data_IF_010788000277
#
_entry.id   IF_010788000277
#
_cell.length_a   1.000
_cell.length_b   1.000
_cell.length_c   1.000
_cell.angle_alpha   90.00
_cell.angle_beta   90.00
_cell.angle_gamma   90.00
#
_symmetry.space_group_name_H-M   'P 1'
#
loop_
_entity.id
_entity.type
_entity.pdbx_description
1 polymer ?
#
# COMPACT_ATOMS: atom_id res chain seq x y z
N UNK A 1 -5.48 49.88 6.62
CA UNK A 1 -4.40 48.87 5.83
C UNK A 1 -4.50 47.84 5.62
N UNK A 2 -4.96 47.21 4.14
CA UNK A 2 -5.88 46.04 3.93
C UNK A 2 -4.86 44.46 4.25
N UNK A 3 -5.36 43.27 4.37
CA UNK A 3 -4.70 42.66 5.23
C UNK A 3 -4.61 41.63 3.83
N UNK A 4 -3.03 40.92 3.80
CA UNK A 4 -2.52 40.31 2.44
C UNK A 4 -2.76 39.15 2.88
N UNK A 5 -3.66 38.33 2.40
CA UNK A 5 -3.80 36.75 1.79
C UNK A 5 -2.95 36.23 1.11
N UNK A 6 -2.17 35.32 1.67
CA UNK A 6 -1.24 34.37 0.80
C UNK A 6 -1.11 33.49 0.82
N UNK A 7 -2.28 33.32 -0.76
CA UNK A 7 -2.18 31.68 -1.18
C UNK A 7 -1.08 30.92 -1.64
N UNK A 8 -0.87 30.28 -0.87
CA UNK A 8 0.41 29.44 -0.85
C UNK A 8 0.00 28.35 -2.26
N UNK A 9 0.67 28.35 -3.24
CA UNK A 9 0.68 27.51 -4.38
C UNK A 9 0.29 25.63 -4.25
N UNK A 10 -0.28 25.51 -4.00
CA UNK A 10 -0.64 23.79 -4.30
C UNK A 10 0.33 23.15 -5.48
N UNK A 11 0.44 24.01 -6.45
CA UNK A 11 0.48 23.54 -8.10
C UNK A 11 1.96 23.20 -8.01
N UNK A 12 3.25 23.15 -6.85
CA UNK A 12 4.49 22.59 -6.95
C UNK A 12 4.32 21.32 -6.94
N UNK A 13 3.37 20.42 -6.28
CA UNK A 13 3.71 18.83 -5.59
C UNK A 13 2.81 18.01 -6.29
N UNK A 14 2.04 18.49 -7.83
CA UNK A 14 1.26 17.50 -8.69
C UNK A 14 2.20 16.94 -9.12
N UNK A 15 3.28 18.03 -9.97
CA UNK A 15 4.07 17.62 -10.73
C UNK A 15 5.25 16.48 -10.64
N UNK A 16 5.65 16.49 -9.66
CA UNK A 16 5.88 15.27 -9.09
C UNK A 16 5.77 13.77 -8.95
N UNK A 17 4.39 13.76 -8.93
CA UNK A 17 3.25 12.67 -8.91
C UNK A 17 2.85 12.00 -10.52
N UNK A 18 3.05 13.29 -11.18
CA UNK A 18 2.78 12.71 -12.74
C UNK A 18 4.03 11.96 -13.95
N UNK A 19 5.34 12.12 -13.02
CA UNK A 19 6.44 11.72 -13.46
C UNK A 19 6.84 9.87 -13.19
N UNK A 20 5.76 9.78 -12.30
CA UNK A 20 5.92 7.75 -12.07
C UNK A 20 5.34 6.87 -12.63
N UNK A 21 3.48 7.91 -13.10
CA UNK A 21 2.62 6.43 -13.38
C UNK A 21 2.81 6.69 -15.22
N UNK A 22 3.86 7.28 -15.90
CA UNK A 22 3.99 6.51 -17.21
C UNK A 22 5.22 6.25 -17.63
N UNK A 23 5.38 4.81 -17.52
CA UNK A 23 6.21 4.14 -18.30
C UNK A 23 5.37 3.16 -18.74
N UNK A 24 6.31 2.87 -20.13
CA UNK A 24 6.23 1.89 -21.60
C UNK A 24 6.21 0.84 -21.16
N UNK A 25 5.68 -0.20 -21.66
CA UNK A 25 5.82 -1.76 -21.50
C UNK A 25 7.19 -1.78 -22.22
N UNK A 26 7.93 -1.92 -21.91
CA UNK A 26 9.57 -2.35 -22.48
C UNK A 26 9.24 -3.27 -22.53
N UNK A 27 8.76 -3.63 -24.13
CA UNK A 27 8.82 -4.86 -24.95
C UNK A 27 9.95 -5.43 -25.10
N UNK A 28 10.73 -6.29 -24.47
CA UNK A 28 12.33 -7.16 -24.88
C UNK A 28 12.01 -7.43 -26.15
N UNK A 29 12.70 -7.03 -26.92
CA UNK A 29 13.23 -7.42 -28.17
C UNK A 29 13.65 -8.88 -28.42
N UNK A 30 13.47 -9.49 -28.85
CA UNK A 30 13.70 -11.14 -29.09
C UNK A 30 14.79 -11.00 -30.36
N UNK A 31 15.98 -11.49 -30.52
CA UNK A 31 16.78 -12.14 -31.64
C UNK A 31 16.04 -12.63 -32.41
N UNK A 32 16.50 -12.88 -33.64
CA UNK A 32 14.98 -14.09 -34.23
C UNK A 32 15.90 -15.32 -34.43
N UNK A 33 15.10 -16.53 -33.69
CA UNK A 33 15.07 -17.82 -34.45
C UNK A 33 14.98 -18.19 -35.89
N UNK A 34 15.87 -18.02 -36.52
CA UNK A 34 15.42 -18.37 -37.81
C UNK A 34 15.58 -20.04 -38.15
N UNK A 35 15.34 -20.91 -38.75
CA UNK A 35 15.27 -21.93 -39.56
C UNK A 35 14.51 -22.73 -39.29
N UNK A 36 13.04 -23.18 -39.82
CA UNK A 36 12.11 -24.39 -40.49
C UNK A 36 10.69 -24.27 -41.48
N UNK A 37 11.75 -24.51 -42.78
CA UNK A 37 10.81 -24.81 -43.99
C UNK A 37 9.81 -25.71 -43.63
N UNK A 38 8.67 -26.03 -43.35
CA UNK A 38 7.53 -26.54 -43.74
C UNK A 38 7.57 -26.67 -45.05
N UNK A 39 7.09 -27.39 -45.63
CA UNK A 39 6.82 -27.73 -47.00
C UNK A 39 5.32 -27.79 -47.41
N UNK A 40 5.23 -26.82 -48.15
CA UNK A 40 3.74 -27.45 -48.51
C UNK A 40 3.04 -28.10 -50.21
N UNK A 41 2.58 -29.30 -49.18
CA UNK A 41 1.62 -30.16 -49.92
C UNK A 41 0.17 -30.00 -50.19
N UNK A 42 0.10 -29.89 -51.39
CA UNK A 42 -1.78 -29.56 -51.92
C UNK A 42 -2.49 -30.90 -51.31
N UNK A 43 -3.89 -31.16 -50.66
CA UNK A 43 -4.10 -31.78 -49.86
C UNK A 43 -5.11 -31.59 -48.60
N UNK A 44 -4.98 -31.04 -47.90
CA UNK A 44 -5.38 -30.33 -46.72
C UNK A 44 -7.05 -29.61 -46.84
N UNK A 45 -7.97 -30.27 -46.84
CA UNK A 45 -9.72 -29.66 -46.49
C UNK A 45 -9.86 -28.72 -45.69
N UNK A 46 -9.52 -27.94 -45.52
CA UNK A 46 -10.66 -26.58 -45.51
C UNK A 46 -10.97 -26.80 -43.78
N UNK A 47 -10.91 -27.39 -42.44
CA UNK A 47 -11.04 -27.30 -41.60
C UNK A 47 -10.49 -26.68 -40.68
N UNK A 48 -10.54 -25.03 -40.82
CA UNK A 48 -9.96 -24.14 -39.69
C UNK A 48 -10.22 -25.07 -38.43
N UNK A 49 -9.24 -25.24 -37.55
CA UNK A 49 -9.06 -25.12 -36.59
C UNK A 49 -9.34 -24.00 -35.66
N UNK A 50 -10.71 -24.13 -35.10
CA UNK A 50 -10.98 -22.83 -34.31
C UNK A 50 -10.19 -22.99 -33.07
N UNK A 51 -9.06 -22.00 -33.04
CA UNK A 51 -8.26 -21.87 -31.62
C UNK A 51 -9.22 -21.55 -30.05
N UNK A 52 -8.69 -22.05 -29.35
CA UNK A 52 -9.35 -22.35 -28.01
C UNK A 52 -10.20 -21.64 -27.70
N UNK A 53 -11.58 -21.63 -27.74
CA UNK A 53 -12.37 -20.96 -27.41
C UNK A 53 -12.13 -20.42 -25.94
N UNK A 54 -11.96 -18.92 -26.11
CA UNK A 54 -11.19 -18.54 -24.00
C UNK A 54 -13.42 -18.67 -23.54
N UNK A 55 -12.65 -18.53 -22.49
CA UNK A 55 -14.26 -19.26 -21.65
C UNK A 55 -15.39 -18.07 -21.46
N UNK A 56 -16.66 -18.93 -22.00
CA UNK A 56 -17.60 -17.32 -22.03
C UNK A 56 -18.22 -17.51 -21.31
N UNK A 57 -17.61 -16.99 -20.06
CA UNK A 57 -17.95 -16.17 -18.71
C UNK A 57 -18.63 -15.22 -18.82
N UNK A 58 -19.89 -14.25 -18.24
CA UNK A 58 -20.19 -13.14 -18.31
C UNK A 58 -18.99 -12.28 -18.48
N UNK A 59 -18.62 -11.32 -18.97
CA UNK A 59 -18.02 -9.84 -18.97
C UNK A 59 -18.74 -9.16 -17.49
N UNK A 60 -19.80 -9.37 -17.44
CA UNK A 60 -20.58 -8.25 -16.42
C UNK A 60 -21.62 -9.25 -15.20
N UNK A 61 -21.43 -9.01 -14.16
CA UNK A 61 -22.27 -9.53 -12.84
C UNK A 61 -22.12 -8.92 -12.20
N UNK A 62 -24.06 -8.28 -11.70
CA UNK A 62 -24.16 -7.37 -10.71
C UNK A 62 -24.63 -8.03 -9.45
N UNK A 63 -24.03 -7.78 -7.99
CA UNK A 63 -24.77 -8.99 -7.25
C UNK A 63 -25.39 -7.81 -6.18
N UNK A 64 -26.41 -8.33 -5.51
CA UNK A 64 -26.63 -8.17 -4.65
C UNK A 64 -27.32 -8.20 -3.16
N UNK A 65 -26.85 -7.90 -2.31
CA UNK A 65 -26.74 -8.47 -0.75
C UNK A 65 -27.99 -9.41 -0.20
N UNK A 66 -27.99 -10.25 -0.21
CA UNK A 66 -29.36 -11.29 -0.03
C UNK A 66 -30.39 -11.47 -0.89
N UNK A 67 -30.44 -11.00 -2.62
CA UNK A 67 -30.66 -10.71 -3.24
C UNK A 67 -30.62 -12.90 -4.10
N UNK A 68 -31.37 -12.64 -5.79
CA UNK A 68 -31.08 -13.40 -6.19
C UNK A 68 -30.13 -13.73 -7.47
N UNK A 69 -29.35 -12.66 -7.38
CA UNK A 69 -28.46 -12.42 -8.35
C UNK A 69 -26.94 -13.10 -7.65
N UNK A 70 -26.92 -14.16 -6.36
CA UNK A 70 -25.96 -14.70 -5.76
C UNK A 70 -25.16 -14.03 -5.23
N UNK A 71 -24.30 -15.19 -5.04
CA UNK A 71 -23.09 -14.70 -3.58
C UNK A 71 -21.97 -14.20 -4.31
N UNK A 72 -20.79 -13.38 -3.28
CA UNK A 72 -19.47 -12.48 -4.76
C UNK A 72 -18.55 -13.58 -5.01
N UNK A 73 -18.98 -14.68 -4.23
CA UNK A 73 -17.87 -16.11 -4.68
C UNK A 73 -18.97 -16.67 -6.46
N UNK A 74 -20.44 -16.82 -5.99
CA UNK A 74 -20.74 -17.28 -7.34
C UNK A 74 -21.05 -16.11 -8.56
N UNK A 75 -20.24 -14.86 -8.47
CA UNK A 75 -20.19 -14.28 -9.24
C UNK A 75 -18.35 -14.76 -10.15
N UNK A 76 -17.76 -14.62 -8.71
CA UNK A 76 -16.55 -15.26 -8.99
C UNK A 76 -16.06 -16.52 -10.08
N UNK A 77 -17.08 -17.62 -9.40
CA UNK A 77 -17.37 -18.83 -10.41
C UNK A 77 -17.79 -18.37 -11.62
N UNK A 78 -18.38 -17.50 -12.30
CA UNK A 78 -19.28 -17.92 -13.29
C UNK A 78 -18.57 -16.81 -14.25
N UNK A 79 -17.82 -15.41 -13.84
CA UNK A 79 -17.30 -14.15 -14.46
C UNK A 79 -16.38 -15.06 -15.21
N UNK A 80 -16.29 -14.22 -17.11
CA UNK A 80 -15.35 -14.54 -17.40
C UNK A 80 -13.82 -13.98 -16.69
N UNK A 81 -12.44 -14.32 -16.96
CA UNK A 81 -11.62 -13.76 -16.76
C UNK A 81 -11.55 -12.37 -17.10
N UNK A 82 -10.98 -11.34 -16.66
CA UNK A 82 -10.83 -9.93 -16.96
C UNK A 82 -12.54 -9.32 -17.09
N UNK A 83 -13.24 -9.98 -16.83
CA UNK A 83 -14.29 -9.72 -16.20
C UNK A 83 -14.79 -8.33 -15.00
N UNK A 84 -16.20 -7.58 -14.85
CA UNK A 84 -16.50 -6.94 -13.87
C UNK A 84 -17.58 -7.58 -13.20
N UNK A 85 -17.34 -7.42 -11.20
CA UNK A 85 -18.11 -8.07 -10.36
C UNK A 85 -18.57 -6.48 -9.77
N UNK A 86 -20.22 -5.72 -10.12
CA UNK A 86 -20.45 -4.97 -9.70
C UNK A 86 -21.38 -4.81 -8.25
N UNK A 87 -20.77 -4.17 -7.03
CA UNK A 87 -21.23 -4.76 -5.85
C UNK A 87 -22.39 -3.74 -5.38
N UNK A 88 -23.80 -3.88 -5.94
CA UNK A 88 -24.87 -3.04 -5.00
C UNK A 88 -24.60 -2.34 -3.56
N UNK A 89 -24.66 -1.32 -3.02
CA UNK A 89 -24.77 -1.19 -1.48
C UNK A 89 -25.42 -2.42 -0.52
N UNK A 90 -24.59 -2.55 -0.05
CA UNK A 90 -24.91 -3.59 1.67
C UNK A 90 -24.02 -4.35 1.83
N UNK A 91 -24.27 -5.33 3.13
CA UNK A 91 -23.49 -6.09 2.95
C UNK A 91 -23.42 -7.70 3.16
N UNK A 92 -21.91 -7.93 2.17
CA UNK A 92 -21.71 -9.06 1.78
C UNK A 92 -20.85 -9.91 3.19
N UNK A 93 -22.00 -10.80 3.64
CA UNK A 93 -20.91 -11.83 4.58
C UNK A 93 -20.51 -13.47 3.52
N UNK A 94 -19.22 -12.63 3.73
CA UNK A 94 -18.52 -13.90 2.99
C UNK A 94 -16.90 -13.81 2.86
N UNK A 95 -15.95 -14.19 3.12
CA UNK A 95 -14.75 -14.88 2.97
C UNK A 95 -14.28 -14.78 1.21
N UNK A 96 -13.97 -13.84 0.77
CA UNK A 96 -13.46 -13.63 -0.52
C UNK A 96 -12.19 -14.07 -1.13
N UNK A 97 -12.40 -15.26 -2.07
CA UNK A 97 -10.54 -15.65 -2.47
C UNK A 97 -10.83 -15.09 -3.96
N UNK A 98 -10.21 -14.82 -4.75
CA UNK A 98 -9.58 -14.25 -6.17
C UNK A 98 -8.23 -14.47 -6.25
N UNK A 99 -8.41 -15.49 -7.17
CA UNK A 99 -7.44 -16.46 -8.32
C UNK A 99 -7.10 -16.37 -9.79
N UNK A 100 -8.09 -15.17 -10.26
CA UNK A 100 -8.13 -14.99 -11.52
C UNK A 100 -8.15 -13.65 -11.76
N UNK A 101 -7.79 -12.78 -12.86
CA UNK A 101 -8.36 -11.67 -13.44
C UNK A 101 -9.47 -11.29 -13.20
N UNK A 102 -10.04 -10.27 -12.41
CA UNK A 102 -11.63 -9.96 -12.26
C UNK A 102 -11.44 -8.52 -11.89
N UNK A 103 -12.15 -7.30 -12.06
CA UNK A 103 -12.19 -6.10 -11.13
C UNK A 103 -13.36 -6.21 -10.38
N UNK A 104 -13.64 -5.90 -9.36
CA UNK A 104 -14.69 -5.57 -8.29
C UNK A 104 -14.52 -3.81 -7.91
N UNK A 105 -15.62 -4.05 -8.47
CA UNK A 105 -16.20 -2.51 -8.48
C UNK A 105 -17.83 -2.35 -7.39
N UNK A 106 -17.26 -1.95 -6.26
CA UNK A 106 -18.89 -1.31 -5.33
C UNK A 106 -19.39 -0.08 -5.48
N UNK A 107 -20.51 0.00 -5.31
CA UNK A 107 -21.44 1.09 -5.76
C UNK A 107 -21.65 2.25 -4.48
N UNK A 108 -22.14 3.35 -4.84
CA UNK A 108 -22.67 4.37 -3.56
C UNK A 108 -24.25 4.64 -3.59
N UNK A 109 -25.03 4.81 -3.01
CA UNK A 109 -25.64 4.90 -2.35
C UNK A 109 -26.02 5.90 -1.31
N UNK A 110 -26.21 7.46 -1.10
CA UNK A 110 -25.81 8.16 -0.52
C UNK A 110 -24.89 8.36 0.28
N UNK A 111 -24.77 7.78 1.88
CA UNK A 111 -23.95 6.81 2.52
C UNK A 111 -22.93 5.49 2.62
N UNK A 112 -24.98 4.87 1.84
CA UNK A 112 -24.36 3.26 1.68
C UNK A 112 -23.04 3.29 0.74
N UNK A 113 -22.40 1.56 0.97
CA UNK A 113 -21.42 1.52 -0.07
C UNK A 113 -22.11 0.23 0.24
N UNK A 114 -21.27 -0.87 -0.67
CA UNK A 114 -20.55 -2.30 -0.57
C UNK A 114 -19.74 -2.54 0.48
N UNK A 115 -19.88 -3.34 1.52
CA UNK A 115 -19.35 -3.51 2.73
C UNK A 115 -19.22 -5.31 2.51
N UNK A 116 -17.97 -5.78 2.45
CA UNK A 116 -17.50 -7.13 2.73
C UNK A 116 -17.40 -7.22 4.00
N UNK A 117 -17.68 -8.55 4.54
CA UNK A 117 -17.28 -9.04 5.98
C UNK A 117 -17.21 -10.31 5.95
N UNK A 118 -16.27 -10.67 6.78
CA UNK A 118 -15.77 -12.25 6.58
C UNK A 118 -17.09 -13.08 7.46
N UNK A 119 -17.47 -14.40 6.81
CA UNK A 119 -18.29 -14.97 7.08
C UNK A 119 -17.72 -15.98 8.48
N UNK A 120 -16.38 -16.82 7.97
CA UNK A 120 -16.22 -17.85 9.07
C UNK A 120 -14.96 -17.44 9.70
N UNK A 121 -14.33 -16.29 9.93
CA UNK A 121 -12.94 -15.74 10.21
C UNK A 121 -12.02 -15.89 9.41
N UNK A 122 -12.10 -15.82 8.09
CA UNK A 122 -10.89 -15.81 7.43
C UNK A 122 -11.04 -14.49 6.88
N UNK A 123 -10.02 -13.84 5.64
CA UNK A 123 -9.57 -12.74 5.56
C UNK A 123 -10.60 -12.15 4.62
N UNK A 124 -11.07 -10.85 4.84
CA UNK A 124 -12.29 -10.16 4.29
C UNK A 124 -11.73 -10.40 2.40
N UNK A 125 -10.62 -10.01 2.26
CA UNK A 125 -10.16 -10.89 0.84
C UNK A 125 -9.04 -10.90 0.69
N UNK A 126 -8.80 -12.15 0.38
CA UNK A 126 -7.76 -13.04 0.20
C UNK A 126 -7.12 -13.03 -1.58
N UNK A 127 -6.29 -12.28 -2.64
CA UNK A 127 -5.64 -12.21 -3.86
C UNK A 127 -4.66 -13.23 -4.11
N UNK A 128 -4.46 -13.97 -4.52
CA UNK A 128 -3.78 -14.92 -5.09
C UNK A 128 -3.60 -15.59 -6.34
N UNK A 129 -3.74 -14.36 -7.51
CA UNK A 129 -3.99 -14.78 -8.91
C UNK A 129 -2.81 -15.57 -9.45
N UNK A 130 -2.69 -16.76 -10.69
CA UNK A 130 -1.76 -17.22 -11.36
C UNK A 130 -0.89 -16.10 -11.73
N UNK A 131 0.67 -15.99 -11.77
CA UNK A 131 1.83 -15.06 -12.10
C UNK A 131 1.51 -13.57 -13.03
N UNK A 132 0.23 -13.77 -14.32
CA UNK A 132 -0.19 -12.80 -15.34
C UNK A 132 -1.62 -12.39 -14.50
N UNK A 133 -2.31 -12.58 -13.49
CA UNK A 133 -3.59 -11.82 -13.19
C UNK A 133 -4.05 -10.73 -12.71
N UNK A 134 -4.62 -10.12 -13.30
CA UNK A 134 -4.17 -8.54 -12.76
C UNK A 134 -6.10 -8.57 -12.23
N UNK A 135 -6.20 -7.89 -10.41
CA UNK A 135 -7.21 -7.91 -9.90
C UNK A 135 -7.59 -6.68 -9.38
N UNK A 136 -8.54 -5.61 -9.98
CA UNK A 136 -8.74 -4.55 -9.17
C UNK A 136 -9.70 -4.65 -8.19
N UNK A 137 -9.87 -3.75 -7.52
CA UNK A 137 -10.86 -3.54 -6.68
C UNK A 137 -10.64 -2.10 -6.16
N UNK A 138 -12.39 -1.11 -6.40
CA UNK A 138 -12.51 -0.05 -6.37
C UNK A 138 -14.24 0.36 -5.73
N UNK A 139 -14.05 0.96 -4.73
CA UNK A 139 -15.60 1.85 -4.11
C UNK A 139 -15.66 0.69 -2.96
N UNK A 140 -14.83 0.21 -2.61
CA UNK A 140 -15.42 -1.33 -1.49
C UNK A 140 -14.95 -1.16 -0.19
N UNK A 141 -15.94 -1.20 0.76
CA UNK A 141 -15.96 -1.06 2.31
C UNK A 141 -15.05 -2.93 2.45
N UNK A 142 -14.42 -3.04 2.97
CA UNK A 142 -13.42 -4.49 3.73
C UNK A 142 -13.51 -4.03 5.42
N UNK A 143 -14.62 -4.75 6.08
CA UNK A 143 -14.57 -5.00 7.66
C UNK A 143 -14.51 -6.04 8.54
N UNK A 144 -13.34 -5.94 9.13
CA UNK A 144 -13.20 -6.71 10.22
C UNK A 144 -14.53 -7.13 10.88
N UNK A 145 -15.24 -7.89 11.78
CA UNK A 145 -16.73 -8.08 12.42
C UNK A 145 -16.55 -9.07 13.36
N UNK A 146 -15.75 -10.18 13.38
CA UNK A 146 -15.61 -11.26 14.64
C UNK A 146 -13.98 -11.46 14.84
N UNK A 147 -14.17 -11.54 16.17
CA UNK A 147 -12.56 -11.99 16.52
C UNK A 147 -12.18 -13.53 16.25
N UNK A 148 -12.33 -13.87 15.04
CA UNK A 148 -11.95 -15.57 14.74
C UNK A 148 -10.64 -15.05 13.97
N UNK A 149 -9.87 -15.79 14.36
CA UNK A 149 -8.13 -15.67 13.46
C UNK A 149 -7.56 -14.53 13.64
N UNK A 150 -5.81 -15.41 13.18
CA UNK A 150 -5.26 -13.78 13.66
C UNK A 150 -5.04 -13.70 11.97
N UNK A 151 -5.84 -13.20 11.11
CA UNK A 151 -5.77 -12.96 10.02
C UNK A 151 -6.01 -11.94 9.29
N UNK A 152 -5.22 -11.21 8.72
CA UNK A 152 -5.85 -9.74 7.78
C UNK A 152 -6.54 -10.10 7.24
N UNK A 153 -7.26 -8.52 7.00
CA UNK A 153 -8.29 -8.17 6.37
C UNK A 153 -8.10 -8.17 4.94
N UNK A 154 -7.01 -7.63 4.16
CA UNK A 154 -6.77 -7.73 3.28
C UNK A 154 -5.35 -8.38 2.94
N UNK A 155 -5.46 -9.57 2.13
CA UNK A 155 -4.17 -9.83 1.78
C UNK A 155 -3.56 -10.36 0.54
N UNK A 156 -2.67 -10.02 -0.06
CA UNK A 156 -2.46 -10.15 -1.37
C UNK A 156 -0.86 -10.64 -1.54
N UNK A 157 -0.47 -12.00 -2.01
CA UNK A 157 -0.22 -13.07 -2.00
C UNK A 157 1.11 -12.83 -3.26
N UNK A 158 -0.15 -12.03 -4.30
CA UNK A 158 0.69 -11.90 -5.95
C UNK A 158 0.28 -11.39 -6.54
N UNK A 159 0.70 -11.49 -7.84
CA UNK A 159 -0.02 -10.55 -8.96
C UNK A 159 -0.35 -9.71 -9.24
N UNK A 160 -1.14 -9.05 -10.04
CA UNK A 160 -1.20 -7.11 -10.37
C UNK A 160 -2.27 -6.97 -9.55
N UNK A 161 -2.15 -6.35 -8.03
CA UNK A 161 -3.44 -5.87 -7.51
C UNK A 161 -3.72 -4.32 -7.27
N UNK A 162 -4.80 -3.76 -7.73
CA UNK A 162 -4.77 -2.27 -7.25
C UNK A 162 -6.25 -1.82 -6.49
N UNK A 163 -5.89 -1.59 -5.66
CA UNK A 163 -7.02 -1.08 -4.71
C UNK A 163 -7.32 0.69 -4.48
N UNK A 164 -8.41 0.95 -5.19
CA UNK A 164 -8.86 2.63 -5.07
C UNK A 164 -9.84 2.57 -4.61
N UNK A 165 -9.88 4.20 -3.65
CA UNK A 165 -11.02 4.48 -3.26
C UNK A 165 -11.39 3.60 -2.35
N UNK A 166 -11.33 2.66 -1.55
CA UNK A 166 -11.63 1.99 -0.51
C UNK A 166 -11.32 2.14 0.53
N UNK A 167 -12.12 1.37 1.51
CA UNK A 167 -11.75 1.28 3.07
C UNK A 167 -11.47 -0.38 3.73
N UNK A 168 -10.51 0.11 4.24
CA UNK A 168 -10.20 -1.15 5.11
C UNK A 168 -10.05 -1.13 6.71
N UNK A 169 -11.10 -1.93 7.30
CA UNK A 169 -11.37 -1.34 8.72
C UNK A 169 -11.20 -2.57 9.53
N UNK A 170 -9.87 -2.61 9.76
CA UNK A 170 -9.98 -4.44 11.00
C UNK A 170 -9.58 -3.95 12.25
N UNK A 171 -9.50 -4.79 12.34
CA UNK A 171 -9.68 -4.60 14.36
C UNK A 171 -8.29 -5.49 15.00
N UNK A 172 -7.79 -5.47 16.37
CA UNK A 172 -6.97 -6.38 16.99
C UNK A 172 -5.81 -6.88 16.66
N UNK A 173 -5.19 -7.22 16.96
CA UNK A 173 -3.70 -7.69 16.72
C UNK A 173 -3.58 -7.79 15.29
N UNK A 174 -4.37 -7.50 14.40
CA UNK A 174 -4.07 -8.49 12.88
C UNK A 174 -3.34 -7.42 11.76
N UNK A 175 -3.12 -7.20 10.86
CA UNK A 175 -2.60 -5.84 9.74
C UNK A 175 -3.97 -5.64 8.92
N UNK A 176 -4.56 -4.88 8.60
CA UNK A 176 -5.32 -4.15 7.83
C UNK A 176 -4.89 -4.80 6.40
N UNK A 177 -3.79 -4.75 5.92
CA UNK A 177 -3.51 -5.03 5.00
C UNK A 177 -1.94 -5.61 4.97
N UNK A 178 -1.86 -6.89 4.19
CA UNK A 178 -0.64 -8.05 4.09
C UNK A 178 -0.28 -8.27 2.28
N UNK A 179 0.61 -7.54 2.54
CA UNK A 179 1.21 -7.44 0.71
C UNK A 179 2.47 -8.35 0.76
N UNK A 180 2.35 -9.58 0.63
CA UNK A 180 3.68 -10.66 0.12
C UNK A 180 4.29 -10.70 -1.19
N UNK A 181 3.33 -10.41 -2.18
CA UNK A 181 4.50 -10.31 -3.61
C UNK A 181 3.73 -9.46 -4.47
N UNK A 182 3.99 -9.87 -5.71
CA UNK A 182 3.28 -8.69 -6.98
C UNK A 182 3.45 -7.28 -7.12
N UNK A 183 3.03 -6.68 -8.14
CA UNK A 183 2.69 -5.34 -8.50
C UNK A 183 1.54 -5.21 -7.96
N UNK A 184 1.68 -4.02 -6.75
CA UNK A 184 0.79 -3.92 -5.86
C UNK A 184 0.43 -2.04 -5.71
N UNK A 185 -0.78 -1.66 -6.21
CA UNK A 185 -0.99 0.05 -6.30
C UNK A 185 -2.10 0.01 -5.05
N UNK A 186 -2.25 0.66 -3.69
CA UNK A 186 -2.98 1.03 -3.25
C UNK A 186 -3.23 2.64 -3.13
N UNK A 187 -4.39 2.93 -3.41
CA UNK A 187 -4.65 4.70 -4.14
C UNK A 187 -5.58 4.91 -3.11
N UNK A 188 -5.94 6.15 -2.99
CA UNK A 188 -7.09 7.13 -2.21
C UNK A 188 -7.81 6.06 -1.47
N UNK A 189 -7.04 5.61 -0.94
CA UNK A 189 -7.60 4.16 0.21
C UNK A 189 -7.61 4.44 1.41
N UNK A 190 -8.49 4.23 2.49
CA UNK A 190 -8.68 4.91 4.36
C UNK A 190 -8.47 3.63 4.78
N UNK A 191 -7.43 3.29 6.07
CA UNK A 191 -6.67 1.70 5.91
C UNK A 191 -7.02 2.05 8.20
N UNK A 192 -7.70 1.52 8.79
CA UNK A 192 -7.62 1.83 10.01
C UNK A 192 -7.58 0.29 10.87
N UNK A 193 -7.70 0.87 12.14
CA UNK A 193 -8.22 -0.39 13.39
C UNK A 193 -6.86 -1.58 13.33
N UNK A 194 -6.30 -1.49 12.54
CA UNK A 194 -4.89 -2.51 13.02
C UNK A 194 -4.21 -2.82 13.49
N UNK A 195 -3.01 -3.72 13.80
CA UNK A 195 -2.22 -3.68 14.36
C UNK A 195 -0.91 -2.80 13.64
N UNK A 196 -1.20 -3.13 12.57
CA UNK A 196 -0.51 -2.64 11.03
C UNK A 196 -1.58 -1.96 10.13
N UNK A 197 -1.04 -0.65 10.26
CA UNK A 197 -2.63 -0.45 8.37
C UNK A 197 -1.82 -1.19 7.51
N UNK A 198 -1.38 -0.75 7.37
CA UNK A 198 -0.23 -2.19 6.11
C UNK A 198 0.89 -2.77 6.47
N UNK A 199 1.20 -3.35 6.26
CA UNK A 199 2.09 -4.30 6.66
C UNK A 199 2.73 -5.20 4.93
N UNK A 200 4.00 -4.79 4.65
CA UNK A 200 4.90 -5.45 3.87
C UNK A 200 5.57 -6.49 3.74
N UNK A 201 5.47 -7.37 3.61
CA UNK A 201 6.37 -8.82 4.11
C UNK A 201 6.65 -9.65 2.80
N UNK A 202 7.36 -8.93 1.84
CA UNK A 202 7.28 -9.92 0.71
C UNK A 202 8.30 -11.75 1.05
N UNK A 203 7.62 -12.43 0.51
CA UNK A 203 8.43 -13.79 0.59
C UNK A 203 9.57 -14.29 0.07
N UNK A 204 9.94 -13.35 -0.93
CA UNK A 204 11.21 -13.26 -1.14
C UNK A 204 12.11 -11.91 -1.72
N UNK A 205 13.61 -11.89 -1.87
CA UNK A 205 14.01 -10.30 -2.16
C UNK A 205 13.36 -10.22 -3.73
N UNK A 206 12.98 -9.24 -4.14
CA UNK A 206 12.55 -8.95 -5.37
C UNK A 206 11.01 -9.33 -5.79
N UNK A 207 10.53 -9.78 -4.62
CA UNK A 207 9.34 -10.34 -5.19
C UNK A 207 7.95 -9.61 -5.45
N UNK A 208 8.33 -8.45 -5.01
CA UNK A 208 7.09 -7.37 -5.67
C UNK A 208 7.64 -5.87 -5.30
N UNK A 209 6.64 -5.06 -6.33
CA UNK A 209 7.23 -3.33 -5.78
C UNK A 209 5.17 -3.12 -5.78
N UNK A 210 5.59 -2.57 -4.40
CA UNK A 210 4.73 -1.65 -3.60
C UNK A 210 4.47 -0.72 -3.67
N UNK A 211 3.05 -0.12 -4.40
CA UNK A 211 3.37 1.41 -4.47
C UNK A 211 1.92 1.89 -3.77
N UNK A 212 2.01 2.66 -2.61
CA UNK A 212 1.30 3.05 -1.45
C UNK A 212 1.04 4.52 -2.14
N UNK A 213 0.08 5.12 -2.55
CA UNK A 213 0.01 6.53 -3.00
C UNK A 213 -1.35 6.93 -2.33
N UNK A 214 -1.28 8.93 -1.79
CA UNK A 214 -2.31 9.23 -1.65
C UNK A 214 -3.51 8.45 -0.30
N UNK A 215 -3.15 7.83 0.06
CA UNK A 215 -3.81 7.03 1.56
C UNK A 215 -3.78 7.72 2.62
N UNK A 216 -5.17 7.42 3.61
CA UNK A 216 -5.01 7.87 4.82
C UNK A 216 -5.04 6.63 5.85
N UNK A 217 -4.18 6.53 6.16
CA UNK A 217 -3.51 5.61 7.80
C UNK A 217 -3.88 6.15 8.58
N UNK A 218 -4.74 6.02 9.87
CA UNK A 218 -4.94 6.53 10.75
C UNK A 218 -5.85 5.15 11.76
N UNK A 219 -5.53 5.27 12.66
CA UNK A 219 -5.74 4.65 14.15
C UNK A 219 -5.27 3.11 14.17
N UNK A 220 -4.19 2.80 13.49
CA UNK A 220 -3.49 1.52 13.90
C UNK A 220 -2.83 1.24 14.97
N UNK A 221 -1.75 0.55 15.44
CA UNK A 221 -0.74 0.42 16.09
C UNK A 221 0.65 0.62 15.76
N UNK A 222 0.46 0.41 14.20
CA UNK A 222 1.57 1.38 13.35
C UNK A 222 1.03 1.42 12.22
N UNK A 223 1.27 2.62 11.22
CA UNK A 223 0.69 3.07 10.28
C UNK A 223 0.92 2.09 8.88
N UNK A 224 2.61 2.34 8.68
CA UNK A 224 2.76 1.18 7.71
C UNK A 224 4.52 0.83 7.91
N UNK A 225 4.47 -0.27 8.32
CA UNK A 225 5.27 -1.66 8.45
C UNK A 225 6.10 -1.88 7.10
N UNK A 226 7.24 -2.13 6.84
CA UNK A 226 8.23 -2.88 5.97
C UNK A 226 8.91 -3.28 6.57
N UNK A 227 9.05 -4.92 6.29
CA UNK A 227 9.69 -5.91 6.65
C UNK A 227 10.42 -6.85 5.87
N UNK A 228 11.69 -7.62 6.16
CA UNK A 228 12.38 -8.44 5.58
C UNK A 228 12.83 -7.46 4.08
N UNK A 229 13.34 -8.18 2.88
CA UNK A 229 13.91 -7.27 1.64
C UNK A 229 12.70 -6.56 1.03
N UNK A 230 11.44 -5.95 1.51
CA UNK A 230 10.70 -5.10 0.96
C UNK A 230 11.11 -3.63 0.36
N UNK A 231 10.76 -3.39 -0.42
CA UNK A 231 10.91 -2.43 -0.91
C UNK A 231 9.62 -1.10 -1.26
N UNK A 232 9.10 0.04 -0.69
CA UNK A 232 8.00 0.46 -1.35
C UNK A 232 8.50 2.11 -1.81
N UNK A 233 7.21 2.00 -2.59
CA UNK A 233 7.15 3.52 -2.82
C UNK A 233 5.92 4.10 -2.44
N UNK A 234 6.36 5.00 -1.00
CA UNK A 234 4.97 5.55 -0.29
C UNK A 234 5.30 7.24 -0.78
N UNK A 235 4.01 7.70 -1.51
CA UNK A 235 4.02 8.95 -2.01
C UNK A 235 2.42 9.62 -1.26
N UNK A 236 2.68 11.16 -1.14
CA UNK A 236 1.72 11.71 -0.81
C UNK A 236 0.64 10.67 0.42
N UNK A 237 1.38 9.98 1.19
CA UNK A 237 0.18 9.48 1.96
C UNK A 237 -0.01 10.47 3.59
N UNK A 238 -0.83 10.36 3.87
CA UNK A 238 -1.41 10.66 5.30
C UNK A 238 -1.12 9.66 6.69
N UNK A 239 -0.52 10.02 6.88
CA UNK A 239 -0.13 8.31 7.77
C UNK A 239 0.05 9.36 9.79
N UNK A 240 -1.45 9.09 10.22
CA UNK A 240 -1.28 10.21 10.98
C UNK A 240 -2.07 9.51 12.08
N UNK A 241 -2.11 9.72 13.34
CA UNK A 241 -2.63 9.45 14.55
C UNK A 241 -2.59 7.85 14.40
N UNK A 242 -2.05 7.12 14.12
CA UNK A 242 -1.68 5.44 14.86
C UNK A 242 -1.50 5.49 16.39
N UNK A 243 -1.93 4.72 17.11
CA UNK A 243 -1.72 4.33 18.32
C UNK A 243 0.52 4.57 18.81
N UNK A 244 0.88 3.92 18.07
CA UNK A 244 2.32 3.34 18.12
C UNK A 244 3.06 4.57 17.15
N UNK A 245 3.73 4.00 15.94
CA UNK A 245 4.93 4.28 15.08
C UNK A 245 3.73 4.75 13.77
N UNK A 246 4.53 5.99 13.33
CA UNK A 246 3.50 6.01 12.00
C UNK A 246 4.39 5.24 10.88
N UNK A 247 5.39 5.05 10.79
CA UNK A 247 6.17 3.87 10.04
C UNK A 247 7.18 3.83 10.35
N UNK A 248 7.75 1.96 10.23
CA UNK A 248 8.66 1.20 10.53
C UNK A 248 9.07 0.07 9.26
N UNK A 249 10.61 0.53 9.05
CA UNK A 249 11.62 -0.27 8.49
C UNK A 249 11.87 -0.95 9.35
N UNK A 250 11.68 -2.32 8.74
CA UNK A 250 13.26 -3.74 9.67
C UNK A 250 13.59 -4.39 8.16
N UNK A 251 14.50 -3.71 8.22
CA UNK A 251 15.77 -4.88 6.37
C UNK A 251 15.23 -4.47 5.92
N UNK A 252 14.60 -2.95 5.45
CA UNK A 252 13.83 -2.67 4.11
C UNK A 252 14.48 -1.17 3.29
N UNK A 253 13.88 -1.52 2.12
CA UNK A 253 14.71 -0.23 1.58
C UNK A 253 12.98 0.83 1.04
N UNK A 254 13.42 1.32 -0.07
CA UNK A 254 12.37 2.06 -0.70
C UNK A 254 12.73 3.45 -0.83
N UNK A 255 11.62 4.17 -1.72
CA UNK A 255 11.13 5.71 -1.27
C UNK A 255 9.43 6.04 -1.02
N UNK A 256 9.68 7.20 0.00
CA UNK A 256 9.24 7.65 1.13
C UNK A 256 9.02 9.47 0.39
N UNK A 257 8.07 9.90 -0.35
CA UNK A 257 8.16 11.22 -0.93
C UNK A 257 6.66 11.96 -0.50
N UNK A 258 7.17 13.15 -0.06
CA UNK A 258 5.87 14.10 0.24
C UNK A 258 4.70 13.92 1.10
N UNK A 259 5.05 12.64 2.20
CA UNK A 259 3.68 11.84 2.75
C UNK A 259 3.70 12.77 4.50
N UNK A 260 3.15 13.07 4.72
CA UNK A 260 2.70 13.72 6.09
C UNK A 260 2.08 12.69 7.33
N UNK A 261 3.36 12.39 8.23
CA UNK A 261 3.52 11.64 9.29
C UNK A 261 3.83 12.35 10.78
N UNK A 262 2.22 12.35 11.16
CA UNK A 262 2.45 12.82 12.21
C UNK A 262 0.76 12.49 13.32
N UNK A 263 1.48 13.25 14.55
CA UNK A 263 -0.24 12.77 15.53
C UNK A 263 0.19 11.17 15.89
N UNK A 264 1.34 10.32 15.73
CA UNK A 264 1.12 9.11 16.15
C UNK A 264 1.74 9.05 17.13
N UNK A 265 1.27 8.13 18.15
CA UNK A 265 1.34 7.78 19.43
C UNK A 265 2.87 7.63 20.02
N UNK A 266 3.50 6.95 18.97
CA UNK A 266 4.97 6.83 18.92
C UNK A 266 6.32 7.38 18.58
N UNK A 267 7.07 7.24 17.60
CA UNK A 267 7.61 8.02 16.50
C UNK A 267 6.90 7.83 15.44
N UNK A 268 7.48 9.13 14.54
CA UNK A 268 7.37 9.57 13.42
C UNK A 268 7.42 8.38 12.42
N UNK A 269 8.67 8.15 12.24
CA UNK A 269 9.33 6.64 11.58
C UNK A 269 10.51 6.45 12.44
N UNK A 270 10.82 5.01 12.35
CA UNK A 270 11.56 4.25 12.68
C UNK A 270 12.33 3.73 11.72
N UNK A 271 13.48 3.40 11.63
CA UNK A 271 14.45 3.27 10.47
C UNK A 271 15.10 1.91 11.61
N UNK A 272 15.12 0.37 11.49
CA UNK A 272 15.48 -0.30 12.25
C UNK A 272 16.62 -1.28 11.73
N UNK A 273 17.47 -1.72 12.12
CA UNK A 273 18.60 -2.93 11.72
C UNK A 273 18.21 -3.41 10.18
N UNK A 274 19.66 -2.97 9.10
CA UNK A 274 19.63 -3.18 7.91
C UNK A 274 18.67 -3.04 6.94
N UNK A 275 18.32 -1.68 7.61
CA UNK A 275 17.64 -0.78 5.97
C UNK A 275 18.18 -0.61 4.72
N UNK A 276 17.63 -1.04 3.74
CA UNK A 276 18.73 -0.94 2.76
C UNK A 276 18.18 0.14 1.88
N UNK A 277 18.98 1.28 2.05
CA UNK A 277 18.92 2.68 1.58
C UNK A 277 17.88 3.01 1.21
N UNK A 278 17.11 3.50 1.98
CA UNK A 278 15.72 3.76 2.24
C UNK A 278 16.15 5.45 2.00
N UNK A 279 14.72 6.42 1.09
CA UNK A 279 15.06 7.36 0.89
C UNK A 279 14.40 8.33 1.33
N UNK A 280 13.92 9.37 2.44
CA UNK A 280 12.93 9.83 2.99
C UNK A 280 12.70 11.30 2.05
N UNK A 281 12.55 11.73 1.27
CA UNK A 281 12.59 13.23 0.27
C UNK A 281 11.31 14.26 0.64
N UNK A 282 11.18 15.30 1.12
CA UNK A 282 10.11 16.17 1.34
C UNK A 282 8.95 15.76 1.91
N UNK A 283 9.18 14.79 2.68
CA UNK A 283 7.94 14.69 4.19
C UNK A 283 7.78 15.92 5.39
N UNK A 284 6.77 16.01 5.47
CA UNK A 284 6.51 16.63 6.98
C UNK A 284 5.96 15.69 7.76
N UNK A 285 7.02 15.46 9.03
CA UNK A 285 7.08 14.98 9.95
C UNK A 285 6.89 15.65 11.36
N UNK A 286 5.82 15.38 12.18
CA UNK A 286 5.25 16.48 12.89
C UNK A 286 4.06 15.80 14.14
N UNK A 287 4.52 16.42 14.99
CA UNK A 287 3.45 15.99 16.10
C UNK A 287 3.72 14.50 16.83
N UNK A 288 4.63 14.02 16.72
CA UNK A 288 4.94 12.61 16.81
C UNK A 288 5.07 12.70 18.77
N UNK A 289 4.71 12.04 19.61
CA UNK A 289 4.97 11.72 21.06
C UNK A 289 6.27 11.11 21.47
N UNK A 290 7.40 10.82 20.41
CA UNK A 290 8.91 10.52 20.41
C UNK A 290 9.49 11.50 19.12
N UNK A 291 10.51 10.86 19.09
CA UNK A 291 11.32 11.34 17.72
C UNK A 291 10.44 11.41 16.64
N UNK A 292 10.67 12.24 15.72
CA UNK A 292 10.20 12.55 14.28
C UNK A 292 10.67 11.34 13.69
N UNK A 293 12.00 10.92 13.67
CA UNK A 293 12.88 10.03 12.80
C UNK A 293 13.66 9.20 13.92
N UNK A 294 13.42 8.10 14.40
CA UNK A 294 14.40 7.49 15.33
C UNK A 294 15.27 6.03 14.45
N UNK A 295 16.43 6.04 14.49
CA UNK A 295 17.67 5.28 14.24
C UNK A 295 18.06 4.23 15.73
N UNK A 296 17.30 3.40 15.82
CA UNK A 296 18.89 2.73 17.29
C UNK A 296 19.72 2.18 16.88
N UNK A 297 19.57 1.35 15.45
CA UNK A 297 20.98 0.60 15.38
C UNK A 297 21.35 0.47 14.18
N UNK A 298 22.07 2.14 13.77
CA UNK A 298 22.12 2.71 12.62
C UNK A 298 21.07 2.39 11.43
N UNK A 299 21.73 3.00 10.05
CA UNK A 299 21.22 2.59 9.01
C UNK A 299 21.93 3.84 7.92
N UNK A 300 21.77 2.87 6.71
CA UNK A 300 22.11 3.43 5.58
C UNK A 300 20.74 4.29 4.93
N UNK A 301 21.20 4.97 3.87
CA UNK A 301 19.85 5.84 3.12
C UNK A 301 20.17 7.51 3.25
N UNK A 302 19.72 8.01 2.76
CA UNK A 302 18.80 9.73 2.66
C UNK A 302 17.68 9.68 3.26
N UNK A 303 18.15 10.93 4.11
CA UNK A 303 16.52 12.24 4.40
C UNK A 303 17.24 13.08 4.14
N UNK A 304 16.31 14.00 3.17
CA UNK A 304 16.20 14.52 2.40
C UNK A 304 14.60 15.83 2.48
N UNK A 305 15.67 16.89 2.61
CA UNK A 305 14.33 18.49 2.45
C UNK A 305 13.21 18.01 3.25
N UNK A 306 13.25 17.13 3.96
CA UNK A 306 12.21 16.68 5.08
C UNK A 306 12.22 18.18 6.42
N UNK A 307 10.90 18.73 6.50
CA UNK A 307 9.94 18.94 7.45
C UNK A 307 10.08 18.20 8.63
N UNK A 308 10.89 18.26 9.99
CA UNK A 308 10.73 17.71 11.01
C UNK A 308 10.57 18.28 12.26
N UNK A 309 9.59 18.26 12.42
CA UNK A 309 8.98 19.69 13.19
C UNK A 309 7.74 19.41 14.47
N UNK A 310 7.81 19.86 16.14
CA UNK A 310 7.53 19.66 16.51
C UNK A 310 7.26 18.23 17.43
N UNK A 311 7.44 17.64 17.64
CA UNK A 311 8.00 16.15 17.88
C UNK A 311 8.26 16.21 19.87
N UNK A 312 7.45 14.82 20.18
CA UNK A 312 8.25 15.17 21.72
C UNK A 312 9.52 14.70 22.04
N UNK A 313 10.41 14.23 21.40
CA UNK A 313 12.02 14.05 21.23
C UNK A 313 12.66 14.81 20.47
N UNK A 314 13.97 14.45 20.19
CA UNK A 314 14.57 14.86 19.01
C UNK A 314 13.72 14.80 17.73
N UNK A 315 14.18 15.91 16.62
CA UNK A 315 13.90 15.38 15.40
C UNK A 315 14.52 14.52 14.46
N UNK A 316 15.31 14.05 14.62
CA UNK A 316 15.97 13.04 13.83
C UNK A 316 17.43 12.49 15.38
N UNK A 317 17.09 11.15 15.36
CA UNK A 317 17.69 10.81 16.82
C UNK A 317 18.39 9.35 16.10
N UNK A 318 19.46 9.09 16.02
CA UNK A 318 20.51 8.35 15.76
C UNK A 318 21.19 7.78 17.34
N UNK A 319 20.92 6.76 17.89
CA UNK A 319 21.78 6.09 18.68
C UNK A 319 23.12 5.26 18.73
N UNK A 320 23.31 4.25 18.24
CA UNK A 320 23.91 3.41 17.73
C UNK A 320 24.07 3.48 16.09
N UNK A 321 25.72 2.99 15.63
CA UNK A 321 25.91 3.22 14.29
C UNK A 321 25.67 4.38 13.74
N UNK A 322 26.24 4.18 12.21
CA UNK A 322 26.47 5.03 11.19
C UNK A 322 24.17 5.84 11.04
N UNK A 323 24.46 7.30 10.91
CA UNK A 323 23.55 8.14 10.88
C UNK A 323 23.19 7.88 8.83
N UNK A 324 22.29 7.99 8.90
CA UNK A 324 21.55 7.94 6.92
C UNK A 324 22.19 9.31 6.91
N UNK A 325 22.47 9.38 5.60
CA UNK A 325 22.90 10.71 4.70
C UNK A 325 21.44 11.64 5.36
N UNK A 326 22.10 13.06 5.89
CA UNK A 326 21.01 14.43 6.39
C UNK A 326 21.57 15.51 5.21
N UNK A 327 20.52 15.44 4.50
CA UNK A 327 20.87 16.55 3.28
C UNK A 327 19.37 17.28 3.84
N UNK A 328 19.71 19.01 3.32
CA UNK A 328 18.67 19.66 3.56
C UNK A 328 17.44 20.00 4.43
N UNK A 329 17.62 19.21 5.11
CA UNK A 329 16.42 18.91 6.54
C UNK A 329 16.06 19.81 7.27
N UNK A 330 14.69 20.37 7.45
CA UNK A 330 14.44 21.38 8.61
C UNK A 330 13.92 20.79 9.97
N UNK A 331 14.93 21.06 10.94
CA UNK A 331 14.57 20.99 12.28
C UNK A 331 14.57 21.95 12.87
N UNK A 332 13.06 21.91 13.54
CA UNK A 332 12.15 22.86 14.71
C UNK A 332 11.41 22.54 15.49
N UNK A 333 11.40 23.04 16.50
CA UNK A 333 10.51 22.95 17.44
C UNK A 333 10.14 21.75 17.96
N UNK A 334 11.52 21.07 17.76
CA UNK A 334 11.17 19.30 18.41
C UNK A 334 11.78 19.20 19.85
N UNK A 335 11.44 18.88 20.84
CA UNK A 335 11.63 19.07 22.23
C UNK A 335 13.34 18.86 22.60
N UNK A 336 13.64 17.28 21.83
CA UNK A 336 14.98 17.39 22.21
C UNK A 336 16.10 17.93 21.27
N UNK A 337 15.64 18.79 20.62
CA UNK A 337 16.74 19.87 19.84
C UNK A 337 17.13 21.05 19.78
N UNK A 338 16.91 21.13 21.76
CA UNK A 338 17.46 22.23 22.35
C UNK A 338 19.12 21.87 22.89
N UNK A 339 20.20 23.26 22.56
CA UNK A 339 20.93 22.51 23.27
C UNK A 339 21.40 21.75 24.39
N UNK A 340 21.91 20.96 24.83
CA UNK A 340 21.91 20.39 25.95
C UNK A 340 22.79 21.55 27.09
N UNK A 341 22.17 22.06 28.02
CA UNK A 341 22.45 23.09 28.72
C UNK A 341 23.54 22.12 29.65
N UNK A 342 24.52 22.51 29.09
CA UNK A 342 25.71 21.83 30.10
C UNK A 342 25.32 22.08 31.52
N UNK A 343 24.70 20.66 32.06
CA UNK A 343 24.82 20.67 33.66
C UNK A 343 26.15 21.31 34.06
N UNK A 344 26.61 21.95 34.68
CA UNK A 344 27.59 22.42 35.26
C UNK A 344 27.81 21.11 36.42
N UNK A 345 29.00 20.61 36.07
CA UNK A 345 29.74 19.63 36.88
C UNK A 345 31.13 19.66 36.51
N UNK A 346 32.14 20.98 37.68
CA UNK A 346 33.64 20.91 37.73
C UNK A 346 33.79 19.47 37.91
N UNK A 347 34.28 19.24 37.08
CA UNK A 347 35.91 18.12 37.46
C UNK A 347 37.02 18.47 36.72
N UNK A 348 37.95 18.99 37.28
CA UNK A 348 39.45 18.69 37.06
C UNK A 348 40.50 17.90 36.65
#
# INVERSE_FOLDING_TARGET
>A
MRPVTKTLSILGSLALVAALAAFPVLAQTGEPYNGGYSTWTPGDDGRRERGPRRPRGPELINVTPGGEAGSINDALERIAPGGTIVLAPGIYREDVTIEKSVNIRGTRRGEARSEIQPSSGGACLYVSPDVLGAVTVSDVTFRMTALYGSVPCVVVAGGVFSLKNSRVIARDNVPGVLLQGGLVHIEESQIEGGRFGILVEPSAPNSGDFYIISNTITRNGTGLRVQGPGSVNAIGNSIISNDGDGMMLFRAGGTYIANEIGSNGANGIVLNEGSQNPRFVSNRISGNAYAGIYIPLGGAGIISRNEVIANGEKGIRCEQGPCPTLDNNVLKDNKGDEPERRRGGLFD
#
